data_IF_172249143105
#
_entry.id   IF_172249143105
#
_cell.length_a   1.000
_cell.length_b   1.000
_cell.length_c   1.000
_cell.angle_alpha   90.00
_cell.angle_beta   90.00
_cell.angle_gamma   90.00
#
_symmetry.space_group_name_H-M   'P 1'
#
loop_
_entity.id
_entity.type
_entity.pdbx_description
1 polymer ?
#
# COMPACT_ATOMS: atom_id res chain seq x y z
N UNK A 1 9.84 -18.79 -4.65
CA UNK A 1 9.55 -18.72 -3.56
C UNK A 1 7.81 -18.14 -3.18
N UNK A 2 7.18 -18.49 -2.67
CA UNK A 2 5.98 -17.75 -2.17
C UNK A 2 5.85 -17.01 -1.60
N UNK A 3 5.27 -15.66 -1.67
CA UNK A 3 5.29 -14.58 -0.89
C UNK A 3 4.49 -15.18 0.08
N UNK A 4 5.27 -14.59 1.51
CA UNK A 4 4.27 -14.64 2.99
C UNK A 4 4.04 -13.45 3.43
N UNK A 5 2.70 -13.24 3.66
CA UNK A 5 2.29 -12.17 4.52
C UNK A 5 2.26 -12.55 6.48
N UNK A 6 2.47 -11.76 7.00
CA UNK A 6 2.53 -11.97 8.17
C UNK A 6 1.83 -10.53 8.79
N UNK A 7 0.49 -10.81 9.71
CA UNK A 7 -0.28 -9.11 10.00
C UNK A 7 -0.79 -9.59 11.54
N UNK A 8 0.09 -8.55 12.31
CA UNK A 8 0.33 -8.10 13.59
C UNK A 8 -0.57 -7.32 14.09
N UNK A 9 -1.76 -8.08 14.63
CA UNK A 9 -3.24 -7.16 14.68
C UNK A 9 -3.93 -6.71 16.05
N UNK A 10 -4.72 -6.22 16.31
CA UNK A 10 -6.00 -6.25 17.20
C UNK A 10 -7.31 -7.33 16.86
N UNK A 11 -7.14 -7.27 15.56
CA UNK A 11 -8.47 -8.14 14.80
C UNK A 11 -8.22 -8.83 13.40
N UNK A 12 -7.67 -9.87 14.15
CA UNK A 12 -7.05 -10.73 13.06
C UNK A 12 -8.23 -11.29 12.11
N UNK A 13 -9.57 -11.36 12.82
CA UNK A 13 -11.14 -11.14 12.02
C UNK A 13 -11.05 -10.72 10.49
N UNK A 14 -10.55 -9.69 10.74
CA UNK A 14 -10.92 -8.64 9.14
C UNK A 14 -9.93 -9.28 8.23
N UNK A 15 -9.01 -10.42 8.51
CA UNK A 15 -8.74 -11.13 7.63
C UNK A 15 -8.97 -12.44 7.17
N UNK A 16 -8.64 -13.26 5.82
CA UNK A 16 -8.16 -12.37 4.49
C UNK A 16 -8.87 -11.25 3.80
N UNK A 17 -10.32 -11.54 4.61
CA UNK A 17 -11.21 -10.42 4.32
C UNK A 17 -11.60 -10.45 2.77
N UNK A 18 -11.26 -8.69 2.41
CA UNK A 18 -11.34 -8.79 0.74
C UNK A 18 -10.30 -9.93 -0.18
N UNK A 19 -8.79 -9.89 0.23
CA UNK A 19 -8.12 -10.66 -0.01
C UNK A 19 -8.45 -12.34 -0.26
N UNK A 20 -9.77 -12.73 0.49
CA UNK A 20 -9.94 -13.75 0.23
C UNK A 20 -10.95 -14.17 -1.14
N UNK A 21 -10.90 -13.53 -1.80
CA UNK A 21 -12.12 -13.25 -2.84
C UNK A 21 -11.07 -12.81 -4.35
N UNK A 22 -12.06 -13.15 -5.53
CA UNK A 22 -11.60 -13.25 -6.42
C UNK A 22 -10.24 -13.72 -7.02
N UNK A 23 -9.31 -12.91 -7.16
CA UNK A 23 -8.17 -13.31 -8.12
C UNK A 23 -6.81 -13.79 -6.76
N UNK A 24 -6.53 -12.30 -5.68
CA UNK A 24 -6.04 -12.51 -4.65
C UNK A 24 -6.50 -14.27 -4.09
N UNK A 25 -8.46 -14.31 -3.65
CA UNK A 25 -8.24 -15.35 -2.69
C UNK A 25 -7.92 -16.89 -3.71
N UNK A 26 -8.55 -16.45 -5.14
CA UNK A 26 -7.75 -18.14 -5.75
C UNK A 26 -6.05 -18.77 -5.73
N UNK A 27 -5.23 -17.38 -5.80
CA UNK A 27 -3.82 -17.09 -5.38
C UNK A 27 -3.98 -17.66 -3.98
N UNK A 28 -4.34 -17.55 -3.14
CA UNK A 28 -4.05 -17.96 -1.73
C UNK A 28 -4.35 -19.49 -1.51
N UNK A 29 -5.72 -20.24 -2.14
CA UNK A 29 -6.14 -21.29 -2.78
C UNK A 29 -5.22 -22.01 -3.36
N UNK A 30 -4.46 -21.77 -4.22
CA UNK A 30 -3.36 -22.19 -4.82
C UNK A 30 -2.17 -22.26 -4.25
N UNK A 31 -2.16 -21.37 -3.13
CA UNK A 31 -0.19 -21.57 -2.26
C UNK A 31 0.27 -20.64 -3.26
N UNK A 32 -0.46 -19.64 -3.87
CA UNK A 32 0.91 -18.83 -4.41
C UNK A 32 1.86 -17.38 -3.79
N UNK A 33 0.46 -17.63 -2.81
CA UNK A 33 0.39 -16.70 -1.34
C UNK A 33 0.13 -17.04 -0.43
N UNK A 34 1.04 -16.83 0.79
CA UNK A 34 0.09 -17.13 2.18
C UNK A 34 -0.10 -16.03 2.95
N UNK A 35 -1.15 -16.22 3.97
CA UNK A 35 -1.52 -15.17 5.12
C UNK A 35 -1.32 -15.94 6.37
N UNK A 36 -0.84 -15.32 7.74
CA UNK A 36 -0.78 -15.56 8.88
C UNK A 36 -1.15 -14.36 9.51
N UNK A 37 -2.04 -14.26 11.15
CA UNK A 37 -2.05 -13.53 12.03
C UNK A 37 -2.05 -13.71 12.96
N UNK A 38 -1.23 -12.90 13.97
CA UNK A 38 -0.58 -12.28 14.68
C UNK A 38 -1.55 -11.88 15.77
N UNK A 39 -2.18 -12.05 16.99
CA UNK A 39 -3.13 -10.94 18.00
C UNK A 39 -2.19 -10.60 18.62
N UNK A 40 -2.08 -9.29 18.44
CA UNK A 40 -0.98 -8.55 19.79
C UNK A 40 -1.71 -8.58 21.01
N UNK A 41 -2.83 -8.84 21.26
CA UNK A 41 -3.83 -9.29 23.07
C UNK A 41 -3.07 -10.53 23.57
N UNK A 42 -2.49 -11.59 22.70
CA UNK A 42 -1.89 -12.92 23.21
C UNK A 42 -0.66 -12.48 23.64
N UNK A 43 0.18 -11.05 23.59
CA UNK A 43 1.20 -10.50 24.35
C UNK A 43 1.12 -9.87 25.78
N UNK A 44 -0.26 -9.63 26.19
CA UNK A 44 -0.11 -8.89 26.91
C UNK A 44 -0.01 -9.50 28.50
N UNK A 45 0.68 -8.77 29.08
CA UNK A 45 0.90 -9.17 30.83
C UNK A 45 0.30 -9.47 31.84
N UNK A 46 -1.14 -8.74 31.54
CA UNK A 46 -1.57 -8.51 32.33
C UNK A 46 -2.72 -9.38 32.27
N UNK A 47 -3.96 -9.59 33.42
CA UNK A 47 -5.37 -10.28 33.18
C UNK A 47 -6.29 -9.93 32.55
N UNK A 48 -5.87 -8.76 32.31
CA UNK A 48 -7.35 -7.97 31.50
C UNK A 48 -6.60 -8.13 29.91
N UNK A 49 -5.73 -8.35 29.54
CA UNK A 49 -5.03 -8.08 28.05
C UNK A 49 -5.25 -6.79 27.29
N UNK A 50 -4.37 -6.02 28.21
CA UNK A 50 -4.04 -4.50 28.10
C UNK A 50 -3.03 -4.10 26.84
N UNK A 51 -3.83 -3.29 25.75
CA UNK A 51 -2.18 -3.63 24.77
C UNK A 51 -2.37 -2.05 24.41
N UNK A 52 -2.85 -1.07 25.50
CA UNK A 52 -2.95 0.37 25.67
C UNK A 52 -2.51 0.70 26.79
N UNK A 53 -2.06 1.81 26.94
CA UNK A 53 -2.08 3.13 28.14
C UNK A 53 -2.42 4.75 27.54
N UNK A 54 -2.61 5.52 28.55
CA UNK A 54 -2.60 6.73 28.73
C UNK A 54 -1.08 7.35 28.44
N UNK A 55 -1.81 8.58 27.39
CA UNK A 55 -0.68 8.98 26.77
C UNK A 55 0.30 9.90 27.52
N UNK A 56 1.50 9.69 27.61
CA UNK A 56 2.63 10.45 28.58
C UNK A 56 2.61 11.95 28.51
N UNK A 57 2.45 12.63 29.36
CA UNK A 57 2.80 14.06 29.29
C UNK A 57 0.97 14.49 29.01
N UNK A 58 -0.02 13.74 28.95
CA UNK A 58 -1.50 13.88 28.69
C UNK A 58 -1.81 13.68 27.11
N UNK A 59 -3.32 14.06 27.27
CA UNK A 59 -3.83 14.07 25.82
C UNK A 59 -5.32 12.90 25.95
N UNK A 60 -6.06 13.02 25.17
CA UNK A 60 -7.05 12.25 24.86
C UNK A 60 -6.95 10.52 24.05
N UNK A 61 -7.55 9.59 24.36
CA UNK A 61 -7.20 7.92 23.46
C UNK A 61 -6.08 7.75 24.42
N UNK A 62 -5.71 6.49 23.60
CA UNK A 62 -4.90 5.40 24.68
C UNK A 62 -3.27 5.07 23.65
N UNK A 63 -2.05 5.36 23.65
CA UNK A 63 -1.21 4.61 22.98
C UNK A 63 -1.26 2.96 22.97
N UNK A 64 -0.75 2.27 21.98
CA UNK A 64 -0.25 1.03 22.05
C UNK A 64 1.48 0.86 22.74
N UNK A 65 1.30 -0.05 23.83
CA UNK A 65 2.51 -0.28 25.02
C UNK A 65 3.55 -0.93 24.22
N UNK A 66 4.44 -0.62 24.01
CA UNK A 66 5.75 -0.77 23.46
C UNK A 66 6.73 -2.51 23.74
N UNK A 67 6.07 -2.61 24.93
CA UNK A 67 6.32 -3.94 25.30
C UNK A 67 5.54 -5.40 25.13
N UNK A 68 4.47 -4.79 24.59
CA UNK A 68 3.42 -5.92 24.21
C UNK A 68 3.44 -5.86 22.39
N UNK A 69 3.58 -4.71 22.16
CA UNK A 69 3.99 -4.58 19.95
C UNK A 69 5.10 -5.40 20.07
N UNK A 70 6.14 -4.97 20.76
CA UNK A 70 7.57 -5.58 20.65
C UNK A 70 7.64 -7.03 20.78
N UNK A 71 6.98 -8.06 21.79
CA UNK A 71 6.84 -9.33 22.52
C UNK A 71 5.69 -9.94 21.11
N UNK A 72 5.10 -8.82 20.30
CA UNK A 72 4.07 -9.41 19.25
C UNK A 72 4.93 -10.04 18.15
N UNK A 73 5.80 -8.74 17.63
CA UNK A 73 6.58 -8.37 16.65
C UNK A 73 7.84 -9.41 16.49
N UNK A 74 8.38 -9.74 17.82
CA UNK A 74 9.39 -10.52 18.07
C UNK A 74 9.24 -12.06 17.44
N UNK A 75 7.81 -12.66 18.15
CA UNK A 75 7.03 -13.89 18.13
C UNK A 75 7.42 -14.26 16.52
N UNK A 76 7.36 -13.56 15.14
CA UNK A 76 7.49 -13.78 14.23
C UNK A 76 8.71 -13.97 13.71
N UNK A 77 9.23 -15.14 13.12
CA UNK A 77 10.17 -14.76 12.31
C UNK A 77 10.32 -14.13 10.96
N UNK A 78 11.63 -13.31 10.93
CA UNK A 78 11.32 -12.68 9.83
C UNK A 78 11.81 -12.87 8.24
N UNK A 79 12.99 -13.84 8.27
CA UNK A 79 13.01 -14.52 7.17
C UNK A 79 13.25 -13.76 5.70
N UNK A 80 13.91 -12.31 6.35
CA UNK A 80 14.16 -11.69 5.09
C UNK A 80 12.20 -10.63 4.33
N UNK A 81 11.91 -10.64 5.28
CA UNK A 81 10.47 -9.90 4.95
C UNK A 81 10.81 -8.57 5.81
N UNK A 82 10.55 -7.90 5.44
CA UNK A 82 10.23 -6.31 6.03
C UNK A 82 9.64 -5.83 7.17
N UNK A 83 9.22 -5.81 7.89
CA UNK A 83 8.20 -5.60 9.23
C UNK A 83 7.48 -3.37 8.79
N UNK A 84 6.57 -3.66 8.48
CA UNK A 84 5.58 -2.08 7.48
C UNK A 84 5.10 -1.97 8.73
N UNK A 85 5.14 -0.54 9.92
CA UNK A 85 4.13 -0.18 10.23
C UNK A 85 2.64 0.93 9.14
N UNK A 86 1.64 0.54 9.92
CA UNK A 86 0.57 1.24 9.10
C UNK A 86 0.26 2.56 9.88
N UNK A 87 1.22 3.64 9.35
CA UNK A 87 0.84 4.99 10.17
C UNK A 87 0.83 6.05 9.41
N UNK A 88 -0.17 7.01 9.23
CA UNK A 88 -0.11 8.79 8.70
C UNK A 88 1.39 9.00 8.80
N UNK A 89 2.63 9.03 10.16
CA UNK A 89 3.32 9.56 9.67
C UNK A 89 4.43 8.36 9.12
N UNK A 90 4.09 7.61 8.13
CA UNK A 90 5.02 6.62 7.55
C UNK A 90 5.47 7.40 6.16
N UNK A 91 6.01 6.69 4.86
CA UNK A 91 6.59 7.62 3.77
C UNK A 91 5.32 6.69 2.76
N UNK A 92 4.96 8.04 2.00
CA UNK A 92 3.53 7.41 1.45
C UNK A 92 4.05 6.11 0.21
N UNK A 93 3.52 5.23 0.38
CA UNK A 93 3.10 4.33 -0.04
C UNK A 93 2.69 4.37 -1.96
N UNK A 94 4.09 3.81 -2.64
CA UNK A 94 4.28 4.02 -3.60
C UNK A 94 4.43 2.54 -4.80
N UNK A 95 3.91 2.56 -6.01
CA UNK A 95 4.08 1.27 -6.85
C UNK A 95 5.09 0.83 -7.16
N UNK A 96 6.48 1.73 -6.81
CA UNK A 96 8.07 0.88 -6.85
C UNK A 96 7.85 0.48 -5.81
N UNK A 97 7.77 0.96 -4.02
CA UNK A 97 7.95 -0.20 -3.25
C UNK A 97 6.81 -1.69 -3.50
N UNK A 98 5.97 -1.03 -3.38
CA UNK A 98 5.00 -2.46 -3.79
C UNK A 98 5.11 -3.63 -4.86
N UNK A 99 5.86 -3.27 -5.70
CA UNK A 99 7.00 -3.66 -6.85
C UNK A 99 7.92 -4.41 -5.91
N UNK A 100 9.05 -3.61 -5.29
CA UNK A 100 9.96 -4.16 -4.60
C UNK A 100 9.44 -5.23 -3.72
N UNK A 101 8.64 -5.14 -2.89
CA UNK A 101 8.08 -5.95 -1.55
C UNK A 101 7.21 -7.56 -2.08
N UNK A 102 6.47 -7.28 -3.46
CA UNK A 102 5.67 -8.12 -4.41
C UNK A 102 7.37 -9.53 -5.06
N UNK A 103 8.42 -8.92 -5.34
CA UNK A 103 9.43 -9.21 -5.67
C UNK A 103 10.54 -10.13 -4.71
N UNK A 104 9.96 -9.82 -2.97
CA UNK A 104 10.84 -10.33 -2.34
C UNK A 104 9.96 -11.35 -1.58
N UNK A 105 10.42 -11.71 -0.45
CA UNK A 105 10.00 -12.72 0.19
C UNK A 105 8.61 -12.98 0.86
N UNK A 106 7.85 -11.32 0.75
CA UNK A 106 6.75 -11.38 1.62
C UNK A 106 7.12 -10.20 2.54
N UNK A 107 5.92 -9.53 3.69
CA UNK A 107 6.03 -8.79 4.70
C UNK A 107 5.52 -9.23 5.85
N UNK A 108 5.74 -8.31 6.54
CA UNK A 108 5.00 -8.35 8.32
C UNK A 108 4.35 -7.31 8.58
N UNK A 109 3.00 -7.17 8.62
CA UNK A 109 2.31 -5.83 8.48
C UNK A 109 1.63 -5.60 9.79
N UNK A 110 2.65 -4.19 10.59
CA UNK A 110 1.77 -3.91 12.21
C UNK A 110 0.77 -3.32 11.70
N UNK A 111 -0.57 -3.24 12.11
CA UNK A 111 -1.60 -2.48 12.26
C UNK A 111 -1.55 -1.78 13.50
N UNK A 112 -1.55 -0.43 13.31
CA UNK A 112 -1.60 0.20 14.35
C UNK A 112 -3.69 0.83 14.92
N UNK A 113 -3.76 1.34 15.85
CA UNK A 113 -4.72 1.56 16.52
C UNK A 113 -4.88 2.91 17.67
N UNK A 114 -5.76 3.29 18.28
CA UNK A 114 -6.19 3.85 18.99
C UNK A 114 -5.08 5.55 18.24
N UNK A 115 -4.17 6.04 19.17
CA UNK A 115 -3.66 7.08 18.63
C UNK A 115 -2.32 6.98 18.06
N UNK A 116 -1.73 5.38 18.14
CA UNK A 116 -0.88 5.13 17.75
C UNK A 116 0.11 4.13 18.33
N UNK A 117 0.87 4.19 17.80
CA UNK A 117 2.26 3.15 18.95
C UNK A 117 3.17 4.49 19.65
N UNK A 118 3.54 3.61 20.59
CA UNK A 118 5.18 4.17 21.41
C UNK A 118 5.95 4.29 20.48
N UNK A 119 6.59 5.55 20.61
CA UNK A 119 7.49 5.74 19.54
C UNK A 119 8.86 5.22 19.79
N UNK A 120 8.94 4.38 20.79
CA UNK A 120 10.28 3.72 21.19
C UNK A 120 10.31 2.54 20.20
N UNK A 121 9.26 2.12 20.22
CA UNK A 121 9.03 0.94 18.97
C UNK A 121 9.82 1.17 17.98
N UNK A 122 10.07 2.05 16.98
CA UNK A 122 10.51 2.87 16.12
C UNK A 122 11.93 2.76 16.30
N UNK A 123 11.73 3.25 17.57
CA UNK A 123 14.15 3.42 17.71
C UNK A 123 14.81 1.95 17.90
N UNK A 124 13.97 0.87 18.77
CA UNK A 124 14.26 -0.32 19.63
C UNK A 124 14.37 -1.26 18.12
N UNK A 125 13.75 -1.21 17.38
CA UNK A 125 13.17 -2.42 16.03
C UNK A 125 13.22 -1.33 14.90
N UNK A 126 13.69 -2.42 13.37
CA UNK A 126 13.69 -1.86 12.44
C UNK A 126 12.39 -2.22 11.79
N UNK A 127 11.47 -0.80 11.95
CA UNK A 127 10.40 -1.09 11.28
C UNK A 127 10.12 0.32 10.42
N UNK A 128 9.50 -0.19 9.19
CA UNK A 128 9.35 1.06 8.21
C UNK A 128 7.82 1.46 8.33
N UNK A 129 7.70 3.50 8.66
CA UNK A 129 6.49 3.38 8.60
C UNK A 129 5.83 3.94 7.32
N UNK A 130 4.93 3.25 7.18
CA UNK A 130 4.44 3.75 5.45
C UNK A 130 2.79 3.79 6.11
N UNK A 131 2.70 5.33 5.42
CA UNK A 131 1.51 5.31 4.97
C UNK A 131 0.40 5.54 3.23
N UNK A 132 -0.65 4.94 3.34
CA UNK A 132 -1.16 4.98 2.19
C UNK A 132 -2.13 6.06 1.85
N UNK A 133 -1.70 7.21 2.06
CA UNK A 133 -2.35 8.69 2.04
C UNK A 133 -2.68 9.69 3.32
N UNK A 134 -2.85 10.86 2.98
CA UNK A 134 -3.16 12.17 3.84
C UNK A 134 -4.27 12.39 4.35
N UNK A 135 -4.97 11.22 4.89
CA UNK A 135 -5.87 10.99 5.86
C UNK A 135 -6.17 10.14 6.54
N UNK A 136 -7.33 10.09 7.92
CA UNK A 136 -7.16 9.47 9.08
C UNK A 136 -7.76 8.14 8.85
N UNK A 137 -7.49 7.24 8.95
CA UNK A 137 -8.54 5.90 8.83
C UNK A 137 -8.24 5.53 10.72
N UNK A 138 -9.45 4.69 11.15
CA UNK A 138 -9.33 4.12 12.14
C UNK A 138 -8.81 3.06 13.05
N UNK A 139 -7.83 2.63 11.62
CA UNK A 139 -7.01 1.24 12.19
C UNK A 139 -6.26 0.77 11.20
N UNK A 140 -4.94 0.67 11.15
CA UNK A 140 -4.07 0.15 10.35
C UNK A 140 -4.15 -1.09 9.35
N UNK A 141 -5.58 -1.90 9.98
CA UNK A 141 -5.85 -2.85 9.28
C UNK A 141 -6.47 -3.05 7.41
N UNK A 142 -7.24 -1.70 7.30
CA UNK A 142 -7.67 -1.35 5.55
C UNK A 142 -6.12 -0.75 4.98
N UNK A 143 -5.31 -0.17 5.57
CA UNK A 143 -3.84 0.10 5.34
C UNK A 143 -2.96 -1.06 4.75
N UNK A 144 -3.10 -2.37 5.76
CA UNK A 144 -2.46 -3.35 5.48
C UNK A 144 -3.46 -3.82 4.46
N UNK A 145 -4.63 -4.40 4.49
CA UNK A 145 -5.09 -4.85 3.14
C UNK A 145 -4.98 -4.41 1.87
N UNK A 146 -4.83 -3.15 1.64
CA UNK A 146 -4.41 -2.02 0.56
C UNK A 146 -3.33 -2.36 0.33
N UNK A 147 -2.49 -2.50 1.44
CA UNK A 147 -0.70 -2.70 0.99
C UNK A 147 -0.74 -4.05 0.24
N UNK A 148 -1.10 -5.08 0.83
CA UNK A 148 -1.25 -6.62 0.36
C UNK A 148 -2.10 -6.84 -0.89
N UNK A 149 -3.47 -6.40 -0.84
CA UNK A 149 -4.03 -6.34 -2.37
C UNK A 149 -3.04 -5.81 -3.71
N UNK A 150 -2.24 -4.71 -3.21
CA UNK A 150 -1.57 -4.12 -4.57
C UNK A 150 0.00 -5.33 -4.60
N UNK A 151 0.55 -5.64 -3.34
CA UNK A 151 1.67 -6.57 -3.90
C UNK A 151 1.12 -7.68 -4.38
N UNK A 152 -0.23 -8.23 -4.12
CA UNK A 152 -0.60 -9.78 -4.43
C UNK A 152 -1.05 -10.05 -5.76
N UNK A 153 -1.21 -9.24 -6.22
CA UNK A 153 -1.62 -8.35 -7.84
C UNK A 153 -0.54 -8.89 -8.27
N UNK A 154 0.69 -8.58 -8.41
CA UNK A 154 2.36 -8.68 -8.60
C UNK A 154 2.75 -10.14 -8.51
N UNK A 155 2.62 -11.07 -7.95
CA UNK A 155 2.73 -12.36 -7.47
C UNK A 155 2.56 -13.33 -8.82
N UNK A 156 3.63 -14.01 -9.27
CA UNK A 156 3.70 -14.60 -10.48
C UNK A 156 2.47 -15.74 -9.87
N UNK A 157 1.79 -15.94 -11.15
CA UNK A 157 0.23 -16.46 -11.47
C UNK A 157 -0.84 -16.22 -10.78
N UNK A 158 -0.52 -14.99 -10.12
CA UNK A 158 -2.08 -14.48 -9.15
C UNK A 158 -3.01 -13.97 -10.35
N UNK A 159 -2.50 -12.40 -10.91
CA UNK A 159 -2.68 -12.17 -12.16
C UNK A 159 -2.53 -12.80 -13.51
N UNK A 160 -3.22 -13.14 -14.35
CA UNK A 160 -3.24 -13.93 -15.41
C UNK A 160 -2.50 -13.87 -17.15
N UNK A 161 -2.61 -12.35 -17.68
CA UNK A 161 -1.97 -12.50 -18.32
C UNK A 161 -0.84 -10.97 -18.40
N UNK A 162 0.88 -11.58 -18.36
CA UNK A 162 2.14 -11.10 -17.82
C UNK A 162 1.58 -9.26 -18.43
N UNK A 163 1.53 -9.10 -19.87
CA UNK A 163 1.05 -8.20 -20.19
C UNK A 163 -0.06 -6.58 -19.42
N UNK A 164 -0.70 -7.23 -18.64
CA UNK A 164 -1.99 -6.45 -18.07
C UNK A 164 -1.23 -5.43 -16.71
N UNK A 165 -0.04 -5.48 -16.90
CA UNK A 165 0.47 -4.66 -15.22
C UNK A 165 2.04 -3.84 -16.10
N UNK A 166 1.41 -4.05 -17.42
CA UNK A 166 2.76 -2.88 -17.42
C UNK A 166 2.24 -1.64 -17.59
N UNK A 167 0.97 -1.12 -18.33
CA UNK A 167 0.24 -0.32 -19.07
C UNK A 167 -0.62 0.46 -18.70
N UNK A 168 -0.31 0.00 -17.00
CA UNK A 168 -1.18 0.44 -15.72
C UNK A 168 -0.71 1.77 -15.37
N UNK A 169 -2.08 2.33 -14.74
CA UNK A 169 -1.23 3.82 -14.24
C UNK A 169 -0.14 3.63 -13.17
N UNK A 170 0.55 4.75 -13.28
CA UNK A 170 2.10 4.83 -12.46
C UNK A 170 2.82 4.12 -12.80
N UNK A 171 2.66 2.84 -13.11
CA UNK A 171 3.86 2.41 -14.38
C UNK A 171 4.85 2.64 -14.88
N UNK A 172 4.34 3.79 -15.93
CA UNK A 172 5.06 4.82 -16.88
C UNK A 172 5.41 6.26 -16.18
N UNK A 173 4.99 6.40 -15.03
CA UNK A 173 5.03 8.09 -14.49
C UNK A 173 3.26 8.39 -14.84
N UNK A 174 2.70 8.16 -15.68
CA UNK A 174 1.90 8.68 -16.17
C UNK A 174 0.43 7.95 -15.94
N UNK A 175 -0.65 8.35 -15.87
CA UNK A 175 -2.11 7.70 -15.82
C UNK A 175 -2.51 7.16 -17.41
N UNK A 176 -2.98 5.76 -17.08
CA UNK A 176 -4.25 5.15 -18.00
C UNK A 176 -4.31 5.97 -18.59
N UNK A 177 -4.68 5.82 -20.03
CA UNK A 177 -6.00 6.21 -20.81
C UNK A 177 -7.07 5.94 -20.79
N UNK A 178 -8.17 6.41 -21.20
CA UNK A 178 -9.14 6.05 -21.28
C UNK A 178 -9.84 4.64 -21.75
N UNK A 179 -10.27 3.84 -20.83
CA UNK A 179 -10.74 2.34 -21.59
C UNK A 179 -12.44 2.44 -22.23
N UNK A 180 -12.45 1.68 -23.10
CA UNK A 180 -13.73 1.55 -23.96
C UNK A 180 -14.22 0.27 -24.54
N UNK A 181 -15.62 0.13 -23.97
CA UNK A 181 -15.76 -1.34 -24.18
C UNK A 181 -17.28 -1.49 -25.21
N UNK A 182 -17.99 -2.16 -25.67
CA UNK A 182 -18.94 -2.46 -26.06
C UNK A 182 -19.98 -2.08 -25.06
N UNK A 183 -21.32 -1.22 -25.56
CA UNK A 183 -21.55 -0.76 -27.06
C UNK A 183 -21.17 0.07 -27.63
N UNK A 184 -20.90 0.30 -29.05
CA UNK A 184 -20.20 1.05 -29.70
C UNK A 184 -21.00 2.70 -29.60
N UNK A 185 -22.17 3.02 -29.30
CA UNK A 185 -22.86 4.07 -28.94
C UNK A 185 -23.69 3.63 -27.46
N UNK A 186 -23.65 4.77 -26.86
CA UNK A 186 -23.72 4.52 -25.76
C UNK A 186 -24.91 6.38 -24.86
N UNK A 187 -26.31 6.14 -24.97
CA UNK A 187 -26.54 7.78 -24.70
C UNK A 187 -26.07 8.83 -25.75
N UNK A 188 -25.83 8.73 -27.11
CA UNK A 188 -25.41 9.60 -28.34
C UNK A 188 -23.35 9.65 -28.17
N UNK A 189 -22.85 8.54 -27.10
CA UNK A 189 -21.15 9.18 -27.11
C UNK A 189 -21.02 7.67 -27.48
N UNK A 190 -20.15 7.82 -28.87
CA UNK A 190 -19.75 6.98 -29.90
C UNK A 190 -17.99 6.73 -29.23
N UNK A 191 -17.83 5.75 -29.28
CA UNK A 191 -16.42 4.91 -29.18
C UNK A 191 -15.33 5.63 -29.73
N UNK A 192 -14.12 6.08 -29.49
CA UNK A 192 -13.31 6.80 -30.60
C UNK A 192 -13.00 5.85 -31.82
N UNK A 193 -13.24 6.73 -33.01
CA UNK A 193 -13.22 5.75 -34.42
C UNK A 193 -11.74 5.05 -34.17
N UNK A 194 -10.84 5.71 -33.77
CA UNK A 194 -9.24 5.20 -33.90
C UNK A 194 -9.58 3.96 -33.77
N UNK A 195 -10.25 3.85 -31.71
CA UNK A 195 -10.01 2.84 -31.41
C UNK A 195 -10.82 1.45 -31.93
N UNK A 196 -11.65 1.65 -33.17
CA UNK A 196 -12.40 0.71 -33.83
C UNK A 196 -11.94 0.81 -35.04
N UNK A 197 -10.69 1.20 -35.94
CA UNK A 197 -9.96 1.22 -37.10
C UNK A 197 -9.32 -0.22 -37.28
N UNK A 198 -9.21 -1.07 -35.94
CA UNK A 198 -7.61 -2.25 -36.36
C UNK A 198 -6.27 -1.53 -36.69
N UNK A 199 -5.72 -0.32 -36.80
CA UNK A 199 -4.60 -0.04 -36.83
C UNK A 199 -3.84 -0.08 -35.65
N UNK A 200 -3.09 -1.01 -34.88
CA UNK A 200 -2.41 -0.94 -33.56
C UNK A 200 -1.73 0.23 -33.56
N UNK A 201 -1.16 0.85 -34.48
CA UNK A 201 0.39 2.05 -34.70
C UNK A 201 -0.85 3.01 -34.10
N UNK A 202 -1.90 3.27 -34.74
CA UNK A 202 -3.00 4.24 -34.61
C UNK A 202 -3.45 4.21 -33.41
N UNK A 203 -3.91 3.32 -32.78
CA UNK A 203 -4.37 2.91 -31.30
C UNK A 203 -3.34 3.09 -30.63
N UNK A 204 -1.78 2.50 -30.88
CA UNK A 204 -0.98 2.67 -29.44
C UNK A 204 -0.37 4.09 -29.11
N UNK A 205 -0.50 4.81 -30.81
CA UNK A 205 -0.69 6.48 -30.75
C UNK A 205 -1.56 7.22 -29.95
N UNK A 206 -2.55 6.70 -30.21
CA UNK A 206 -3.89 7.71 -29.70
C UNK A 206 -3.80 7.37 -27.89
N UNK A 207 -3.78 6.17 -27.77
CA UNK A 207 -3.37 5.79 -26.00
C UNK A 207 -2.47 6.52 -25.60
N UNK A 208 -1.20 6.58 -25.69
CA UNK A 208 -0.60 7.67 -25.25
C UNK A 208 -0.83 8.95 -25.18
N UNK A 209 -0.94 9.16 -26.48
CA UNK A 209 -1.73 10.83 -26.40
C UNK A 209 -2.70 10.65 -25.26
N UNK A 210 -3.56 10.40 -24.88
CA UNK A 210 -4.83 10.06 -24.01
C UNK A 210 -4.01 10.02 -22.61
N UNK A 211 -3.61 9.09 -22.45
CA UNK A 211 -1.93 9.44 -20.95
C UNK A 211 -1.51 10.36 -20.61
N UNK A 212 -0.99 10.97 -21.78
CA UNK A 212 0.02 12.26 -21.30
C UNK A 212 -1.53 13.36 -21.07
N UNK A 213 -2.22 13.64 -22.09
CA UNK A 213 -3.06 14.77 -21.52
C UNK A 213 -3.95 14.17 -20.54
N UNK A 214 -4.32 13.14 -19.85
CA UNK A 214 -5.47 13.21 -18.72
C UNK A 214 -4.48 13.03 -17.20
N UNK A 215 -3.06 12.65 -17.73
CA UNK A 215 -2.07 12.65 -16.31
C UNK A 215 -2.24 14.25 -16.38
N UNK A 216 -1.39 15.46 -17.63
CA UNK A 216 -1.51 16.83 -17.55
C UNK A 216 -2.50 17.54 -16.69
N UNK A 217 -4.14 16.87 -17.12
CA UNK A 217 -5.09 17.35 -16.56
C UNK A 217 -5.34 17.31 -15.36
N UNK A 218 -5.10 16.12 -14.49
CA UNK A 218 -6.13 15.06 -13.52
C UNK A 218 -4.76 15.29 -12.62
N UNK A 219 -3.39 15.16 -12.67
CA UNK A 219 -2.35 15.03 -11.60
C UNK A 219 -1.08 15.49 -12.46
N UNK A 220 -0.93 17.19 -12.05
CA UNK A 220 -0.14 17.98 -12.79
C UNK A 220 0.97 17.56 -11.93
N UNK A 221 1.44 17.00 -10.95
CA UNK A 221 2.25 16.36 -9.74
C UNK A 221 2.73 15.18 -10.73
N UNK A 222 2.52 14.36 -11.30
CA UNK A 222 2.98 13.00 -11.82
C UNK A 222 3.58 13.92 -13.47
N UNK A 223 2.75 14.60 -14.18
CA UNK A 223 3.05 15.08 -15.08
C UNK A 223 4.66 16.02 -15.03
N UNK A 224 4.82 16.84 -13.57
CA UNK A 224 6.03 17.19 -13.75
C UNK A 224 7.57 16.58 -13.31
N UNK A 225 6.83 15.34 -12.51
CA UNK A 225 8.02 14.17 -12.14
C UNK A 225 8.00 13.45 -13.56
N UNK A 226 7.51 13.17 -14.89
CA UNK A 226 7.34 12.84 -15.52
C UNK A 226 8.42 13.83 -17.29
N UNK A 227 8.02 15.00 -17.00
CA UNK A 227 9.26 15.75 -18.12
C UNK A 227 10.75 15.70 -17.36
N UNK A 228 10.88 15.57 -15.83
CA UNK A 228 11.96 15.54 -15.18
C UNK A 228 11.95 17.01 -14.92
N UNK A 229 11.06 17.44 -14.40
CA UNK A 229 10.85 18.41 -13.92
C UNK A 229 11.16 18.50 -12.31
N UNK A 230 12.38 19.21 -11.73
CA UNK A 230 12.62 18.93 -10.03
C UNK A 230 11.25 19.07 -9.70
N UNK A 231 10.76 18.13 -9.13
CA UNK A 231 9.87 18.27 -7.83
C UNK A 231 10.79 18.69 -6.44
N UNK A 232 10.48 19.78 -6.01
CA UNK A 232 11.17 19.89 -4.36
C UNK A 232 10.22 18.80 -3.70
N UNK A 233 11.27 18.22 -2.95
CA UNK A 233 10.38 17.68 -1.81
C UNK A 233 9.71 18.50 -0.99
N UNK A 234 8.74 18.46 -0.20
CA UNK A 234 7.87 19.08 0.97
C UNK A 234 8.79 19.37 1.74
N UNK A 235 9.85 19.16 2.27
CA UNK A 235 10.99 19.22 3.43
C UNK A 235 11.32 20.28 3.27
N UNK A 236 11.09 21.57 2.39
CA UNK A 236 11.77 22.69 2.48
C UNK A 236 11.36 23.54 3.17
N UNK A 237 10.71 23.26 4.54
CA UNK A 237 10.48 24.21 5.79
C UNK A 237 11.68 24.18 6.90
N UNK A 238 12.49 24.80 6.72
CA UNK A 238 13.39 25.74 7.76
C UNK A 238 13.90 24.46 8.47
N UNK A 239 15.09 24.20 8.59
CA UNK A 239 16.49 24.54 9.62
C UNK A 239 17.22 25.95 9.01
N UNK A 240 16.98 26.89 9.74
CA UNK A 240 17.17 27.43 10.18
C UNK A 240 18.15 27.27 11.57
N UNK A 241 19.48 27.24 11.56
CA UNK A 241 20.19 26.79 12.35
C UNK A 241 21.37 28.23 12.27
N UNK A 242 21.48 29.15 13.35
CA UNK A 242 22.15 30.39 13.04
C UNK A 242 22.27 30.96 14.46
N UNK A 243 23.25 30.01 15.63
CA UNK A 243 23.74 30.33 16.46
C UNK A 243 24.57 31.82 15.67
N UNK A 244 24.20 33.33 16.79
CA UNK A 244 24.98 33.84 17.24
C UNK A 244 24.10 34.73 17.85
#
# INVERSE_FOLDING_TARGET
MTFAATVVTLYPEMFPGPLGISLAGRGLRKGLWSLEMVQIRDFATDKHRSVDDTPAGGGAGMVLRADVVASAIDSVAREGRPLLAMTPRGRPLTQDRVRALAAGPGAIVLCGRFEGFDERIFDARDVEQVSIGDYILSGGEMAALTLLDACIRLVPGVMGATSSGMDESFETGLLEYPQYTRPVEWEGRTIPEVLRSGDHARIEAWRRAMAETDTRLRRPDLWERHEGARVQSPSGARRKHGTD
#
